data_IF_235199826532
#
_entry.id   IF_235199826532
#
_cell.length_a   1.000
_cell.length_b   1.000
_cell.length_c   1.000
_cell.angle_alpha   90.00
_cell.angle_beta   90.00
_cell.angle_gamma   90.00
#
_symmetry.space_group_name_H-M   'P 1'
#
loop_
_entity.id
_entity.type
_entity.pdbx_description
1 polymer ?
#
# COMPACT_ATOMS: atom_id res chain seq x y z
N UNK A 1 54.76 33.01 -1.71
CA UNK A 1 53.52 33.57 -1.76
C UNK A 1 52.54 33.03 -2.86
N UNK A 2 51.84 32.07 -2.77
CA UNK A 2 51.41 30.86 -4.12
C UNK A 2 49.60 31.18 -2.50
N UNK A 3 48.99 32.22 -3.80
CA UNK A 3 47.73 32.29 -3.43
C UNK A 3 46.86 30.76 -3.93
N UNK A 4 46.23 30.00 -3.23
CA UNK A 4 45.65 29.20 -3.66
C UNK A 4 44.15 29.41 -3.66
N UNK A 5 43.64 30.11 -4.69
CA UNK A 5 41.76 30.72 -4.80
C UNK A 5 41.08 28.96 -4.79
N UNK A 6 40.77 28.77 -3.80
CA UNK A 6 39.63 28.08 -3.35
C UNK A 6 38.17 28.03 -4.20
N UNK A 7 38.30 27.53 -5.42
CA UNK A 7 36.98 27.78 -5.98
C UNK A 7 35.21 26.89 -5.38
N UNK A 8 34.80 27.43 -4.20
CA UNK A 8 33.64 27.00 -3.72
C UNK A 8 32.26 26.65 -5.05
N UNK A 9 32.12 25.09 -5.51
CA UNK A 9 31.47 24.88 -6.05
C UNK A 9 30.22 24.56 -5.55
N UNK A 10 29.18 25.61 -5.91
CA UNK A 10 27.80 25.35 -5.56
C UNK A 10 26.62 24.25 -5.99
N UNK A 11 26.64 23.32 -5.75
CA UNK A 11 25.64 22.56 -6.08
C UNK A 11 24.46 22.68 -6.87
N UNK A 12 24.16 22.54 -7.93
CA UNK A 12 23.02 22.72 -8.56
C UNK A 12 21.75 21.80 -8.19
N UNK A 13 20.79 22.10 -7.61
CA UNK A 13 19.90 21.46 -6.89
C UNK A 13 19.49 20.12 -8.80
N UNK A 14 19.35 19.33 -8.05
CA UNK A 14 18.67 17.81 -9.28
C UNK A 14 17.29 18.81 -9.58
N UNK A 15 16.87 18.40 -10.98
CA UNK A 15 15.93 18.91 -11.65
C UNK A 15 14.41 18.14 -11.63
N UNK A 16 14.94 17.21 -10.81
CA UNK A 16 13.36 15.74 -10.35
C UNK A 16 12.79 16.57 -9.16
N UNK A 17 13.14 17.65 -8.22
CA UNK A 17 12.17 18.39 -7.39
C UNK A 17 10.78 19.08 -7.58
N UNK A 18 10.76 19.94 -8.99
CA UNK A 18 9.91 20.75 -8.97
C UNK A 18 8.09 20.44 -8.37
N UNK A 19 7.86 19.09 -8.98
CA UNK A 19 6.62 18.89 -8.95
C UNK A 19 5.94 19.17 -7.54
N UNK A 20 6.60 18.17 -6.35
CA UNK A 20 6.64 18.41 -4.94
C UNK A 20 5.88 19.63 -4.16
N UNK A 21 7.27 20.36 -4.44
CA UNK A 21 7.06 22.14 -4.28
C UNK A 21 5.97 23.09 -4.52
N UNK A 22 5.45 22.84 -5.50
CA UNK A 22 3.93 23.17 -6.59
C UNK A 22 3.05 22.65 -5.41
N UNK A 23 3.19 20.99 -4.83
CA UNK A 23 1.79 20.61 -4.25
C UNK A 23 1.57 21.01 -3.18
N UNK A 24 3.08 21.76 -2.47
CA UNK A 24 2.73 22.33 -1.42
C UNK A 24 2.38 24.07 -1.08
N UNK A 25 2.88 24.68 -2.21
CA UNK A 25 2.56 25.90 -2.40
C UNK A 25 0.93 26.62 -2.79
N UNK A 26 0.27 25.15 -3.13
CA UNK A 26 -0.99 25.33 -3.32
C UNK A 26 -1.95 25.57 -1.96
N UNK A 27 -1.20 24.76 -1.14
CA UNK A 27 -2.37 24.37 0.08
C UNK A 27 -2.15 26.14 0.96
N UNK A 28 -1.46 26.82 0.20
CA UNK A 28 -1.39 28.41 0.92
C UNK A 28 -2.63 29.22 1.13
N UNK A 29 -3.36 28.70 -0.16
CA UNK A 29 -4.38 29.53 -0.64
C UNK A 29 -5.67 29.33 0.90
N UNK A 30 -6.37 30.70 1.14
CA UNK A 30 -6.93 31.11 2.66
C UNK A 30 -7.89 30.07 2.83
N UNK A 31 -7.98 29.66 3.77
CA UNK A 31 -8.97 29.14 4.57
C UNK A 31 -10.43 29.87 5.05
N UNK A 32 -11.83 29.29 3.73
CA UNK A 32 -13.03 29.49 3.74
C UNK A 32 -13.51 28.30 3.02
N UNK A 33 -14.28 27.45 3.82
CA UNK A 33 -15.02 26.58 3.36
C UNK A 33 -14.21 24.78 3.49
N UNK A 34 -15.31 23.74 3.80
CA UNK A 34 -14.82 22.53 3.83
C UNK A 34 -13.81 22.17 3.66
N UNK A 35 -12.77 21.43 4.60
CA UNK A 35 -11.47 21.62 4.40
C UNK A 35 -11.05 20.05 3.20
N UNK A 36 -12.64 19.78 2.78
CA UNK A 36 -12.37 18.08 1.68
C UNK A 36 -12.25 18.70 0.74
N UNK A 37 -12.93 19.67 0.32
CA UNK A 37 -12.85 20.14 -1.37
C UNK A 37 -11.75 20.76 -2.02
N UNK A 38 -10.66 20.95 -1.04
CA UNK A 38 -9.99 21.71 -1.32
C UNK A 38 -8.63 20.54 -2.00
N UNK A 39 -8.44 19.49 -0.69
CA UNK A 39 -7.24 18.64 -0.91
C UNK A 39 -8.20 17.43 -1.99
N UNK A 40 -8.94 16.83 -2.50
CA UNK A 40 -9.43 15.95 -3.39
C UNK A 40 -8.65 16.70 -4.47
N UNK A 41 -8.69 17.90 -5.74
CA UNK A 41 -7.64 18.51 -6.95
C UNK A 41 -6.60 18.08 -6.41
N UNK A 42 -6.47 18.11 -5.51
CA UNK A 42 -4.60 18.58 -4.98
C UNK A 42 -3.72 17.23 -5.38
N UNK A 43 -4.52 16.32 -4.18
CA UNK A 43 -4.71 14.96 -4.71
C UNK A 43 -4.39 14.03 -6.08
N UNK A 44 -5.36 14.44 -6.56
CA UNK A 44 -5.81 14.09 -8.13
C UNK A 44 -4.23 14.24 -8.74
N UNK A 45 -3.78 15.43 -8.97
CA UNK A 45 -2.95 16.24 -9.42
C UNK A 45 -1.94 16.09 -8.97
N UNK A 46 -1.37 15.68 -7.75
CA UNK A 46 0.40 15.65 -7.81
C UNK A 46 0.27 13.83 -7.14
N UNK A 47 0.08 13.78 -6.37
CA UNK A 47 -0.26 12.07 -5.72
C UNK A 47 -0.36 11.29 -6.36
N UNK A 48 -2.03 11.19 -6.69
CA UNK A 48 -2.60 10.24 -7.82
C UNK A 48 -2.41 10.49 -9.54
N UNK A 49 -1.46 9.93 -10.12
CA UNK A 49 -1.09 10.11 -11.32
C UNK A 49 -1.18 8.72 -12.03
N UNK A 50 -2.21 8.94 -12.48
CA UNK A 50 -3.38 7.76 -13.35
C UNK A 50 -2.13 7.25 -14.50
N UNK A 51 -2.40 5.86 -14.53
CA UNK A 51 -1.19 5.80 -15.68
C UNK A 51 -1.88 4.31 -15.91
N UNK A 52 -2.52 4.45 -17.65
CA UNK A 52 -3.23 2.93 -18.08
C UNK A 52 -2.47 1.99 -18.24
N UNK A 53 -2.63 0.96 -18.68
CA UNK A 53 -2.36 -0.40 -18.35
C UNK A 53 -1.93 -0.39 -19.75
N UNK A 54 -0.91 -0.87 -20.19
CA UNK A 54 0.09 -1.17 -21.24
C UNK A 54 -0.94 -2.53 -22.41
N UNK A 55 -2.03 -1.99 -23.06
CA UNK A 55 -2.58 -2.95 -23.62
C UNK A 55 -2.03 -4.42 -24.13
N UNK A 56 -1.08 -4.14 -24.79
CA UNK A 56 -0.32 -5.44 -24.88
C UNK A 56 0.26 -6.43 -23.60
N UNK A 57 0.65 -5.83 -22.59
CA UNK A 57 0.95 -6.38 -21.72
C UNK A 57 0.18 -6.72 -21.33
N UNK A 58 -1.49 -6.12 -21.16
CA UNK A 58 -2.56 -6.82 -20.34
C UNK A 58 -3.21 -8.32 -21.27
N UNK A 59 -3.30 -8.13 -22.80
CA UNK A 59 -3.08 -9.02 -23.57
C UNK A 59 -2.12 -10.37 -23.31
N UNK A 60 -0.95 -9.84 -23.43
CA UNK A 60 0.00 -11.39 -23.04
C UNK A 60 -0.22 -12.04 -21.56
N UNK A 61 -0.44 -11.30 -20.68
CA UNK A 61 -0.71 -11.98 -19.24
C UNK A 61 -2.73 -12.31 -19.32
N UNK A 62 -2.83 -12.00 -19.79
CA UNK A 62 -4.87 -12.05 -19.65
C UNK A 62 -4.32 -14.28 -20.47
N UNK A 63 -3.39 -14.85 -20.74
CA UNK A 63 -3.68 -15.71 -21.47
C UNK A 63 -4.08 -16.82 -20.62
N UNK A 64 -5.50 -17.59 -21.20
CA UNK A 64 -5.84 -18.66 -20.54
C UNK A 64 -5.28 -19.89 -19.69
N UNK A 65 -4.16 -20.34 -20.10
CA UNK A 65 -3.36 -20.98 -19.85
C UNK A 65 -2.76 -20.61 -18.18
N UNK A 66 -2.80 -19.34 -17.65
CA UNK A 66 -1.64 -18.78 -16.69
C UNK A 66 -2.11 -19.06 -15.10
N UNK A 67 -3.51 -19.29 -14.85
CA UNK A 67 -4.24 -19.23 -13.86
C UNK A 67 -4.15 -18.05 -13.61
N UNK A 68 -4.92 -16.84 -14.64
CA UNK A 68 -4.33 -15.67 -14.50
C UNK A 68 -6.21 -14.80 -14.62
N UNK A 69 -7.09 -14.75 -13.74
CA UNK A 69 -8.39 -14.11 -13.72
C UNK A 69 -8.68 -12.99 -13.50
N UNK A 70 -8.93 -12.45 -15.14
CA UNK A 70 -9.65 -10.86 -14.93
C UNK A 70 -10.34 -10.55 -13.65
N UNK A 71 -10.00 -9.61 -13.12
CA UNK A 71 -11.73 -9.46 -12.12
C UNK A 71 -11.90 -7.90 -12.35
N UNK A 72 -12.85 -7.55 -12.79
CA UNK A 72 -14.39 -6.53 -12.69
C UNK A 72 -15.31 -6.32 -11.41
N UNK A 73 -14.86 -5.04 -10.94
CA UNK A 73 -16.12 -5.17 -9.51
C UNK A 73 -16.32 -3.61 -9.55
N UNK A 74 -17.71 -3.82 -9.50
CA UNK A 74 -18.45 -2.59 -9.35
C UNK A 74 -18.24 -1.92 -7.83
N UNK A 75 -18.27 -0.90 -7.61
CA UNK A 75 -17.27 -0.31 -5.83
C UNK A 75 -18.75 -0.10 -5.63
N UNK A 76 -19.28 0.79 -4.22
CA UNK A 76 -20.10 1.12 -3.75
C UNK A 76 -21.03 1.91 -3.90
N UNK A 77 -20.32 2.65 -4.83
CA UNK A 77 -20.50 3.88 -5.48
C UNK A 77 -20.81 3.96 -7.08
N UNK A 78 -20.74 2.46 -7.72
CA UNK A 78 -21.10 1.99 -9.15
C UNK A 78 -19.91 2.34 -10.32
N UNK A 79 -18.77 2.68 -9.54
CA UNK A 79 -17.60 3.04 -10.48
C UNK A 79 -16.86 1.40 -10.34
N UNK A 80 -16.36 1.25 -11.80
CA UNK A 80 -15.93 -0.11 -12.07
C UNK A 80 -14.66 0.14 -11.87
N UNK A 81 -14.13 -0.73 -10.55
CA UNK A 81 -12.61 -1.65 -10.37
C UNK A 81 -12.39 -2.48 -10.90
N UNK A 82 -10.79 -2.81 -11.36
CA UNK A 82 -10.21 -3.38 -12.43
C UNK A 82 -9.28 -3.82 -11.99
N UNK A 83 -8.90 -5.63 -11.62
CA UNK A 83 -7.76 -6.12 -11.61
C UNK A 83 -7.60 -7.70 -11.86
N UNK A 84 -6.22 -8.42 -11.12
CA UNK A 84 -6.34 -9.77 -11.71
C UNK A 84 -6.17 -10.88 -10.30
N UNK A 85 -6.93 -11.65 -10.26
CA UNK A 85 -6.66 -12.62 -9.58
C UNK A 85 -5.54 -13.88 -10.02
N UNK A 86 -4.59 -14.18 -9.35
CA UNK A 86 -3.69 -14.98 -9.78
C UNK A 86 -3.86 -16.52 -8.86
N UNK A 87 -4.55 -17.07 -9.51
CA UNK A 87 -4.60 -18.81 -8.50
C UNK A 87 -3.43 -19.06 -8.33
N UNK A 88 -3.34 -19.87 -6.73
CA UNK A 88 -2.64 -21.14 -6.56
C UNK A 88 -1.70 -21.99 -7.39
N UNK A 89 -1.02 -22.46 -7.00
CA UNK A 89 -0.42 -23.09 -8.52
C UNK A 89 -0.89 -24.85 -8.12
N UNK A 90 -0.71 -24.65 -6.57
CA UNK A 90 -1.12 -25.73 -6.22
C UNK A 90 -2.43 -25.62 -5.35
N UNK A 91 -3.29 -26.18 -5.82
CA UNK A 91 -5.02 -26.24 -5.36
C UNK A 91 -4.84 -26.99 -3.66
N UNK A 92 -5.43 -26.19 -2.80
CA UNK A 92 -5.91 -26.63 -1.84
C UNK A 92 -7.04 -28.01 -1.45
N UNK A 93 -7.25 -29.08 -0.93
CA UNK A 93 -8.23 -30.16 -1.13
C UNK A 93 -9.53 -29.64 -0.94
N UNK A 94 -9.29 -28.22 0.23
CA UNK A 94 -10.56 -28.30 0.36
C UNK A 94 -11.46 -27.28 -0.48
N UNK A 95 -10.57 -26.97 -1.75
CA UNK A 95 -11.23 -26.35 -2.97
C UNK A 95 -11.11 -24.48 -2.49
N UNK A 96 -10.62 -24.36 -1.32
CA UNK A 96 -10.73 -22.73 -0.70
C UNK A 96 -8.85 -22.49 -0.51
N UNK A 97 -8.52 -21.26 -0.93
CA UNK A 97 -7.31 -20.67 -0.57
C UNK A 97 -6.82 -20.04 -0.08
N UNK A 98 -5.92 -19.69 0.71
CA UNK A 98 -5.33 -18.57 1.25
C UNK A 98 -5.47 -17.02 0.42
N UNK A 99 -5.83 -16.06 0.61
CA UNK A 99 -5.38 -14.67 -0.66
C UNK A 99 -4.29 -13.87 0.36
N UNK A 100 -3.93 -13.39 -0.45
CA UNK A 100 -3.15 -12.00 -0.65
C UNK A 100 -3.91 -11.44 -1.33
N UNK A 101 -4.01 -9.36 -0.42
CA UNK A 101 -4.59 -8.66 -1.14
C UNK A 101 -3.85 -7.58 -1.61
N UNK A 102 -3.41 -7.05 -2.94
CA UNK A 102 -2.53 -6.52 -2.69
C UNK A 102 -2.50 -4.51 -3.50
N UNK A 103 -2.31 -3.54 -3.05
CA UNK A 103 -2.19 -2.37 -2.89
C UNK A 103 -1.08 -1.41 -3.33
N UNK A 104 -0.63 -1.17 -4.53
CA UNK A 104 0.31 -1.07 -5.34
C UNK A 104 0.33 0.50 -4.81
N UNK A 105 1.54 1.17 -5.21
CA UNK A 105 2.00 2.49 -4.98
C UNK A 105 1.24 3.62 -6.39
N UNK A 106 1.26 4.46 -6.04
CA UNK A 106 0.80 5.85 -7.24
C UNK A 106 1.32 5.52 -8.21
N UNK A 107 2.46 5.39 -8.86
CA UNK A 107 2.95 5.44 -10.02
C UNK A 107 3.22 4.61 -10.95
N UNK A 108 2.49 3.51 -10.61
CA UNK A 108 1.93 2.50 -11.52
C UNK A 108 0.75 1.86 -10.98
N UNK A 109 0.43 0.99 -12.02
CA UNK A 109 -0.95 0.36 -11.56
C UNK A 109 -0.28 -0.96 -11.19
N UNK A 110 -1.02 -1.85 -10.88
CA UNK A 110 -0.82 -3.07 -9.77
C UNK A 110 -0.38 -4.61 -10.75
N UNK A 111 -0.46 -4.37 -11.76
CA UNK A 111 -0.53 -5.63 -12.83
C UNK A 111 0.92 -5.80 -12.84
N UNK A 112 1.75 -4.98 -12.86
CA UNK A 112 3.52 -5.21 -12.92
C UNK A 112 3.96 -5.86 -12.05
N UNK A 113 3.31 -6.26 -10.67
CA UNK A 113 3.33 -7.00 -9.64
C UNK A 113 3.50 -8.46 -9.72
N UNK A 114 2.35 -8.52 -10.65
CA UNK A 114 2.17 -9.81 -10.99
C UNK A 114 3.42 -11.07 -11.41
N UNK A 115 4.23 -10.52 -12.09
CA UNK A 115 5.39 -10.94 -12.60
C UNK A 115 6.45 -10.69 -12.03
N UNK A 116 6.68 -10.01 -10.82
CA UNK A 116 7.51 -9.83 -10.17
C UNK A 116 8.11 -11.05 -8.88
N UNK A 117 8.79 -11.77 -8.99
CA UNK A 117 9.53 -12.59 -8.11
C UNK A 117 8.56 -14.33 -8.20
N UNK A 118 9.10 -15.17 -7.34
CA UNK A 118 8.19 -16.29 -7.32
C UNK A 118 7.13 -16.01 -5.57
N UNK A 119 6.12 -16.04 -6.11
CA UNK A 119 4.87 -16.50 -5.03
C UNK A 119 4.37 -17.64 -4.67
N UNK A 120 4.09 -17.38 -3.63
CA UNK A 120 4.34 -19.02 -2.96
C UNK A 120 3.00 -19.13 -2.97
N UNK A 121 3.19 -20.77 -3.60
CA UNK A 121 2.26 -21.84 -4.34
C UNK A 121 1.09 -21.89 -4.56
N UNK A 122 0.91 -22.31 -2.82
CA UNK A 122 -0.65 -22.37 -1.68
C UNK A 122 -1.22 -21.31 -1.82
N UNK A 123 -0.74 -19.94 -2.03
CA UNK A 123 -1.55 -18.67 -2.17
C UNK A 123 -1.64 -18.13 -3.13
N UNK A 124 -3.56 -17.55 -3.27
CA UNK A 124 -3.74 -16.89 -4.03
C UNK A 124 -3.25 -15.13 -4.32
N UNK A 125 -3.52 -14.40 -5.16
CA UNK A 125 -2.97 -13.26 -5.39
C UNK A 125 -4.21 -12.05 -5.91
N UNK A 126 -4.39 -11.27 -5.50
CA UNK A 126 -5.52 -10.37 -5.77
C UNK A 126 -5.23 -9.10 -5.94
N UNK A 127 -4.52 -8.66 -7.20
CA UNK A 127 -3.83 -7.58 -7.49
C UNK A 127 -5.12 -6.40 -8.06
N UNK A 128 -5.41 -5.21 -7.34
CA UNK A 128 -6.63 -4.50 -7.43
C UNK A 128 -6.04 -3.38 -7.71
N UNK A 129 -6.27 -2.68 -8.68
CA UNK A 129 -5.76 -0.99 -9.45
C UNK A 129 -7.34 -0.22 -8.86
N UNK A 130 -5.85 0.70 -8.25
CA UNK A 130 -6.73 2.16 -7.29
C UNK A 130 -7.64 2.85 -8.62
N UNK A 131 -8.84 3.86 -8.43
CA UNK A 131 -9.82 4.47 -8.79
C UNK A 131 -9.01 4.97 -10.11
N UNK A 132 -8.90 5.13 -11.50
CA UNK A 132 -8.33 5.67 -12.85
C UNK A 132 -6.74 5.37 -13.04
N UNK A 133 -6.71 4.23 -12.26
CA UNK A 133 -5.12 3.19 -12.70
C UNK A 133 -6.00 1.98 -13.57
N UNK A 134 -4.66 1.45 -14.43
CA UNK A 134 -4.77 0.18 -15.31
C UNK A 134 -6.36 1.05 -16.29
N UNK A 135 -6.91 -0.58 -15.85
CA UNK A 135 -8.53 -0.17 -16.48
C UNK A 135 -9.75 0.01 -14.89
N UNK A 136 -9.55 0.70 -14.07
CA UNK A 136 -9.82 0.88 -13.36
C UNK A 136 -10.95 2.47 -13.38
N UNK A 137 -11.88 2.52 -13.44
CA UNK A 137 -12.64 4.26 -13.31
C UNK A 137 -12.31 4.49 -12.63
N UNK A 138 -13.29 5.97 -12.74
CA UNK A 138 -13.17 7.16 -11.53
C UNK A 138 -11.33 8.10 -10.94
N UNK A 139 -11.73 8.46 -10.04
CA UNK A 139 -10.72 9.44 -9.66
C UNK A 139 -10.24 8.90 -8.16
N UNK A 140 -8.85 8.96 -7.94
CA UNK A 140 -8.09 8.64 -6.48
C UNK A 140 -8.65 9.91 -5.78
N UNK A 141 -8.92 9.18 -4.32
CA UNK A 141 -8.38 10.24 -3.59
C UNK A 141 -8.25 9.39 -1.77
N UNK A 142 -7.95 9.68 -1.03
CA UNK A 142 -7.77 8.78 0.34
C UNK A 142 -9.15 8.30 0.91
N UNK A 143 -10.33 9.42 0.96
CA UNK A 143 -11.45 9.05 1.31
C UNK A 143 -11.81 8.13 0.70
N UNK A 144 -11.89 7.91 -1.05
CA UNK A 144 -12.36 6.89 -1.68
C UNK A 144 -11.93 5.81 -1.62
N UNK A 145 -10.29 5.81 -1.89
CA UNK A 145 -9.92 4.49 -1.63
C UNK A 145 -9.60 3.77 -0.30
N UNK A 146 -9.87 4.49 1.05
CA UNK A 146 -9.90 3.81 1.83
C UNK A 146 -11.39 3.28 2.28
N UNK A 147 -12.49 3.27 0.95
CA UNK A 147 -13.89 2.59 1.38
C UNK A 147 -13.52 2.03 0.17
N UNK A 148 -13.00 2.05 -0.92
CA UNK A 148 -12.35 1.03 -1.96
C UNK A 148 -11.61 -0.53 -1.45
N UNK A 149 -10.77 0.11 -0.20
CA UNK A 149 -10.03 -1.10 0.54
C UNK A 149 -11.05 -1.85 0.85
N UNK A 150 -11.91 -1.34 1.77
CA UNK A 150 -12.75 -2.18 2.31
C UNK A 150 -13.74 -3.05 1.62
N UNK A 151 -14.36 -2.03 0.54
CA UNK A 151 -15.14 -3.52 -0.13
C UNK A 151 -14.03 -4.53 -1.11
N UNK A 152 -13.15 -3.96 -1.56
CA UNK A 152 -12.26 -5.23 -1.99
C UNK A 152 -11.89 -6.24 -1.34
N UNK A 153 -11.85 -5.74 0.26
CA UNK A 153 -11.69 -7.39 0.83
C UNK A 153 -13.02 -8.04 0.93
N UNK A 154 -13.98 -6.91 1.28
CA UNK A 154 -15.23 -7.64 1.33
C UNK A 154 -15.77 -8.86 0.12
N UNK A 155 -15.13 -8.49 -1.04
CA UNK A 155 -15.62 -9.00 -2.16
C UNK A 155 -14.78 -10.52 -1.99
N UNK A 156 -13.18 -9.92 -1.81
CA UNK A 156 -12.46 -11.26 -1.50
C UNK A 156 -12.79 -11.99 -0.57
N UNK A 157 -13.51 -11.91 0.45
CA UNK A 157 -13.81 -12.57 1.39
C UNK A 157 -15.31 -13.31 1.29
N UNK A 158 -16.07 -13.31 0.23
CA UNK A 158 -17.06 -13.46 -0.12
C UNK A 158 -17.21 -14.59 -0.96
N UNK A 159 -15.53 -14.48 -1.90
CA UNK A 159 -15.42 -15.70 -3.01
C UNK A 159 -15.60 -16.94 -2.19
N UNK A 160 -16.72 -18.20 -3.09
CA UNK A 160 -16.53 -19.23 -2.61
C UNK A 160 -15.28 -19.96 -2.29
N UNK A 161 -14.11 -20.13 -3.28
CA UNK A 161 -13.11 -20.67 -3.94
C UNK A 161 -12.28 -19.69 -2.70
N UNK A 162 -11.99 -18.67 -1.92
CA UNK A 162 -11.21 -18.19 -0.67
C UNK A 162 -11.70 -18.51 0.92
N UNK A 163 -10.47 -18.70 1.41
CA UNK A 163 -10.55 -19.16 2.75
C UNK A 163 -10.33 -17.50 3.53
N UNK A 164 -12.04 -16.98 3.71
CA UNK A 164 -11.90 -15.87 4.22
C UNK A 164 -11.41 -15.82 5.34
N UNK A 165 -11.35 -16.49 6.61
CA UNK A 165 -9.98 -16.63 7.47
C UNK A 165 -8.78 -16.59 7.29
N UNK A 166 -7.98 -16.68 6.25
CA UNK A 166 -6.74 -16.45 5.86
C UNK A 166 -6.57 -15.34 4.72
N UNK A 167 -7.04 -14.41 4.83
CA UNK A 167 -6.58 -12.92 3.38
C UNK A 167 -5.52 -11.95 4.62
N UNK A 168 -5.00 -12.24 3.82
CA UNK A 168 -3.55 -11.46 3.68
C UNK A 168 -3.38 -9.87 3.45
N UNK A 169 -3.12 -8.47 3.89
CA UNK A 169 -3.12 -8.08 2.51
C UNK A 169 -1.56 -7.43 2.82
N UNK A 170 -1.11 -6.95 1.45
CA UNK A 170 0.02 -6.59 1.27
C UNK A 170 0.30 -4.85 0.46
N UNK A 171 0.56 -4.02 0.71
CA UNK A 171 0.65 -3.08 0.76
C UNK A 171 2.54 -2.08 0.27
N UNK A 172 2.34 -1.47 -0.57
CA UNK A 172 3.64 -0.93 -1.01
C UNK A 172 3.90 0.40 -1.34
N UNK A 173 4.74 0.82 -0.20
CA UNK A 173 4.33 2.84 -0.75
C UNK A 173 3.21 3.11 0.05
N UNK A 174 2.15 4.19 -0.46
CA UNK A 174 1.15 4.81 -0.32
C UNK A 174 0.17 3.34 -0.02
N UNK A 175 0.20 2.26 -0.44
CA UNK A 175 -0.59 1.05 -0.42
C UNK A 175 -0.25 0.23 1.04
N UNK A 176 0.64 0.86 1.64
CA UNK A 176 1.00 0.24 3.15
C UNK A 176 -0.05 0.68 4.14
N UNK A 177 -0.33 2.24 3.70
CA UNK A 177 -1.50 2.79 4.24
C UNK A 177 -2.41 2.18 4.21
N UNK A 178 -3.23 2.31 3.14
CA UNK A 178 -4.11 1.53 2.76
C UNK A 178 -4.08 0.69 4.03
N UNK A 179 -3.26 -0.54 3.37
CA UNK A 179 -3.12 -1.94 4.27
C UNK A 179 -3.34 -1.77 5.36
N UNK A 180 -2.68 -0.76 6.51
CA UNK A 180 -2.96 -0.76 7.61
C UNK A 180 -4.47 -0.04 7.86
N UNK A 181 -5.07 0.87 7.49
CA UNK A 181 -6.13 1.45 7.48
C UNK A 181 -7.12 -0.26 7.72
N UNK A 182 -6.91 -0.68 6.38
CA UNK A 182 -7.97 -2.14 6.50
C UNK A 182 -7.67 -2.83 7.27
N UNK A 183 -6.29 -3.34 7.84
CA UNK A 183 -6.49 -4.35 8.98
C UNK A 183 -6.76 -3.59 10.14
N UNK A 184 -7.06 -2.57 10.43
CA UNK A 184 -7.45 -1.87 11.71
C UNK A 184 -9.29 -2.03 11.47
N UNK A 185 -9.74 -1.93 10.03
CA UNK A 185 -11.19 -1.94 9.67
C UNK A 185 -12.00 -3.44 9.77
N UNK A 186 -11.26 -4.22 9.35
CA UNK A 186 -11.18 -5.36 8.56
C UNK A 186 -10.72 -6.99 9.66
N UNK A 187 -11.18 -7.98 9.66
CA UNK A 187 -10.09 -9.11 10.05
C UNK A 187 -9.29 -9.44 9.29
N UNK A 188 -7.94 -9.05 8.79
CA UNK A 188 -7.17 -9.73 8.23
C UNK A 188 -6.57 -10.54 8.78
N UNK A 189 -5.84 -11.79 8.07
CA UNK A 189 -4.85 -12.53 9.27
C UNK A 189 -3.33 -12.06 8.83
N UNK A 190 -3.38 -10.77 8.38
CA UNK A 190 -1.60 -10.38 8.86
C UNK A 190 -1.37 -9.44 7.91
N UNK A 191 -0.36 -8.19 7.75
CA UNK A 191 0.18 -7.63 7.13
C UNK A 191 1.35 -7.92 6.28
N UNK A 192 1.57 -7.59 5.32
CA UNK A 192 3.19 -7.17 4.90
C UNK A 192 2.91 -5.68 3.83
N UNK A 193 4.00 -4.97 4.62
CA UNK A 193 4.02 -4.05 4.25
C UNK A 193 5.63 -3.47 3.29
N UNK A 194 5.83 -2.97 2.89
CA UNK A 194 6.72 -2.93 2.33
C UNK A 194 6.94 -1.24 1.01
N UNK A 195 8.07 -1.01 1.78
CA UNK A 195 9.05 0.09 1.58
C UNK A 195 8.07 1.65 2.33
N UNK A 196 6.69 0.73 3.49
CA UNK A 196 6.05 1.86 4.35
C UNK A 196 7.22 3.27 5.19
N UNK A 197 5.66 3.96 4.99
CA UNK A 197 6.06 5.16 5.94
C UNK A 197 4.91 5.39 6.97
N UNK A 198 4.92 6.06 7.87
CA UNK A 198 4.67 6.53 9.25
C UNK A 198 3.30 7.54 9.15
N UNK A 199 3.86 8.98 8.25
CA UNK A 199 2.79 9.67 7.92
C UNK A 199 3.35 10.56 6.63
N UNK A 200 2.25 10.65 5.92
CA UNK A 200 2.69 12.27 4.86
C UNK A 200 3.16 13.05 5.73
N UNK A 201 2.71 13.39 7.26
CA UNK A 201 3.23 14.65 7.73
C UNK A 201 4.68 14.64 7.85
N UNK A 202 5.21 13.39 8.62
CA UNK A 202 6.73 12.68 8.93
C UNK A 202 7.05 13.28 7.49
N UNK A 203 7.03 12.81 6.65
CA UNK A 203 7.72 12.45 5.50
C UNK A 203 8.26 14.21 4.93
N UNK A 204 6.57 14.70 4.74
CA UNK A 204 7.07 16.27 4.86
C UNK A 204 7.59 17.12 5.57
N UNK A 205 8.06 16.73 6.55
CA UNK A 205 8.23 17.70 7.96
C UNK A 205 10.15 17.37 7.61
N UNK A 206 10.15 16.24 7.50
CA UNK A 206 11.90 15.83 7.15
C UNK A 206 12.09 16.43 5.87
N UNK A 207 11.68 16.46 4.78
CA UNK A 207 12.01 16.80 3.20
C UNK A 207 12.17 18.87 3.40
N UNK A 208 11.09 19.91 4.54
CA UNK A 208 10.88 20.82 4.31
C UNK A 208 10.80 21.24 5.88
N UNK A 209 11.59 21.25 6.95
CA UNK A 209 11.78 21.57 8.08
C UNK A 209 11.09 22.85 8.56
N UNK A 210 10.90 23.92 7.87
CA UNK A 210 10.47 25.04 7.92
C UNK A 210 9.23 25.12 7.74
N UNK A 211 8.58 24.11 7.03
CA UNK A 211 6.96 23.95 6.72
C UNK A 211 6.67 24.01 8.13
N UNK A 212 4.93 24.17 8.44
CA UNK A 212 4.63 23.35 9.85
C UNK A 212 3.48 21.92 8.72
N UNK A 213 3.92 21.05 8.35
CA UNK A 213 3.67 20.11 7.16
C UNK A 213 2.28 19.46 8.36
N UNK A 214 2.71 19.26 9.67
CA UNK A 214 1.95 18.50 10.12
C UNK A 214 -0.13 19.30 9.87
N UNK A 215 0.36 20.67 10.05
CA UNK A 215 -0.76 21.90 10.11
C UNK A 215 -1.28 21.43 9.16
N UNK A 216 -0.33 21.99 7.69
CA UNK A 216 -1.02 21.89 6.57
C UNK A 216 -1.71 20.58 6.09
N UNK A 217 -1.37 19.08 6.37
CA UNK A 217 -1.50 17.81 5.98
C UNK A 217 -3.04 17.24 7.35
N UNK A 218 -3.47 17.82 7.83
CA UNK A 218 -4.63 17.78 9.00
C UNK A 218 -4.19 16.39 9.33
N UNK A 219 -3.18 15.22 9.33
CA UNK A 219 -3.67 14.18 9.95
C UNK A 219 -4.22 13.17 8.69
N UNK A 220 -3.72 13.61 7.33
CA UNK A 220 -3.96 12.97 6.36
C UNK A 220 -3.13 11.61 5.92
N UNK A 221 -3.06 11.08 5.60
CA UNK A 221 -2.72 9.50 5.33
C UNK A 221 -1.33 9.30 6.43
N UNK A 222 -2.04 9.07 7.55
CA UNK A 222 -1.34 8.97 8.64
C UNK A 222 -1.59 7.50 9.12
N UNK A 223 -0.71 6.78 9.40
CA UNK A 223 -0.41 4.91 9.73
C UNK A 223 -0.20 5.10 10.88
N UNK A 224 1.01 5.95 11.32
CA UNK A 224 1.31 5.78 13.10
C UNK A 224 -0.25 5.75 13.55
N UNK A 225 -0.95 6.89 13.74
CA UNK A 225 -2.35 6.97 14.56
C UNK A 225 -2.97 5.60 14.48
N UNK A 226 -2.86 4.67 13.63
CA UNK A 226 -4.12 3.62 12.95
C UNK A 226 -3.25 2.48 13.52
N UNK A 227 -1.61 2.29 13.54
CA UNK A 227 -0.78 1.31 13.77
C UNK A 227 -1.10 0.75 15.05
N UNK A 228 -1.13 1.49 16.30
CA UNK A 228 -1.30 0.95 17.39
C UNK A 228 -2.58 -0.34 17.79
N UNK A 229 -3.36 0.57 16.99
CA UNK A 229 -4.71 -0.73 17.22
C UNK A 229 -5.14 -1.95 16.41
N UNK A 230 -3.57 -1.80 15.31
CA UNK A 230 -3.82 -3.46 14.88
C UNK A 230 -2.53 -4.25 15.46
N UNK A 231 -3.58 -5.49 15.86
CA UNK A 231 -2.83 -6.62 16.43
C UNK A 231 -2.75 -7.75 16.04
N UNK A 232 -2.74 -8.35 14.65
CA UNK A 232 -2.55 -9.07 13.84
C UNK A 232 -0.48 -9.03 13.51
N UNK A 233 -0.36 -10.24 13.56
CA UNK A 233 1.08 -10.17 12.70
C UNK A 233 1.23 -9.17 11.27
N UNK A 234 2.60 -8.43 11.57
CA UNK A 234 3.10 -8.19 10.29
C UNK A 234 4.35 -8.18 9.82
N UNK A 235 4.61 -7.10 8.49
CA UNK A 235 6.24 -8.37 8.22
C UNK A 235 6.20 -6.85 7.55
N UNK A 236 7.30 -6.06 8.27
CA UNK A 236 8.31 -4.83 7.45
C UNK A 236 8.96 -5.02 6.48
N UNK A 237 8.77 -4.80 5.58
CA UNK A 237 9.95 -4.58 4.30
C UNK A 237 10.76 -3.37 3.73
N UNK A 238 11.59 -2.87 4.75
CA UNK A 238 12.09 -1.79 4.15
C UNK A 238 13.86 -1.96 3.47
N UNK A 239 13.69 -0.45 2.23
CA UNK A 239 14.91 -0.24 1.64
C UNK A 239 15.68 0.69 2.23
N UNK A 240 17.08 0.17 2.32
CA UNK A 240 18.37 0.78 3.27
C UNK A 240 18.22 1.67 2.33
N UNK A 241 18.50 2.29 1.64
CA UNK A 241 18.78 3.41 0.35
C UNK A 241 17.33 3.91 0.05
N UNK A 242 16.72 3.94 1.06
CA UNK A 242 14.74 4.49 0.50
C UNK A 242 14.63 5.77 0.36
N UNK A 243 14.92 6.71 -0.85
CA UNK A 243 15.09 7.83 -1.06
C UNK A 243 13.91 8.46 -0.98
N UNK A 244 12.49 7.45 -1.25
CA UNK A 244 11.27 8.45 -1.64
C UNK A 244 10.76 8.52 -0.19
N UNK A 245 10.67 7.25 0.68
CA UNK A 245 10.13 6.72 1.90
C UNK A 245 11.08 6.48 3.06
N UNK A 246 11.50 7.33 3.32
CA UNK A 246 13.34 6.88 4.44
C UNK A 246 12.72 5.80 5.37
N UNK A 247 13.87 5.01 5.27
CA UNK A 247 13.60 3.93 6.43
C UNK A 247 13.24 3.90 7.49
N UNK A 248 13.88 5.32 8.02
CA UNK A 248 13.26 5.40 9.77
C UNK A 248 11.82 5.42 9.81
N UNK A 249 11.31 6.25 8.72
CA UNK A 249 9.84 6.40 9.06
C UNK A 249 8.73 5.11 8.95
N UNK A 250 9.49 3.98 7.90
CA UNK A 250 8.88 2.63 7.87
C UNK A 250 9.81 2.05 9.40
N UNK A 251 10.77 1.99 9.82
CA UNK A 251 10.78 1.75 11.24
C UNK A 251 10.28 2.21 12.29
N UNK A 252 9.30 3.69 12.35
CA UNK A 252 8.80 4.25 12.78
C UNK A 252 7.66 3.29 13.20
N UNK A 253 6.87 3.01 11.98
CA UNK A 253 5.46 2.50 12.05
C UNK A 253 5.72 1.37 12.60
N UNK A 254 6.45 0.31 12.09
CA UNK A 254 7.13 -0.86 12.81
C UNK A 254 7.23 -0.35 14.05
N UNK A 255 7.86 0.33 14.85
CA UNK A 255 7.46 0.28 16.09
C UNK A 255 6.52 0.84 17.33
N UNK A 256 5.20 1.62 16.24
CA UNK A 256 3.90 1.85 16.63
C UNK A 256 3.66 0.82 16.59
N UNK A 257 3.73 -0.46 15.79
CA UNK A 257 2.55 -1.54 15.42
C UNK A 257 2.01 -2.37 16.95
N UNK A 258 0.87 -2.68 17.03
CA UNK A 258 0.31 -2.57 17.68
C UNK A 258 0.52 -4.44 18.36
N UNK A 259 0.32 -5.56 17.33
CA UNK A 259 0.55 -6.76 17.06
C UNK A 259 1.86 -7.19 16.83
N UNK A 260 2.35 -8.23 16.95
CA UNK A 260 3.44 -9.14 16.35
C UNK A 260 4.65 -8.72 15.17
N UNK A 261 5.15 -7.86 15.12
CA UNK A 261 6.04 -7.47 13.69
C UNK A 261 7.08 -8.53 13.95
N UNK A 262 7.68 -8.28 12.49
CA UNK A 262 9.23 -8.79 11.90
C UNK A 262 9.33 -7.87 11.00
N UNK A 263 10.53 -7.08 11.05
CA UNK A 263 11.25 -6.21 9.96
C UNK A 263 12.35 -6.68 9.24
N UNK A 264 12.57 -6.42 8.03
CA UNK A 264 13.77 -7.10 7.07
C UNK A 264 13.93 -5.74 6.61
N UNK A 265 15.46 -5.45 6.82
CA UNK A 265 15.76 -4.25 5.27
C UNK A 265 16.94 -4.84 4.81
N UNK A 266 16.54 -4.63 3.14
CA UNK A 266 16.99 -5.21 2.23
C UNK A 266 18.15 -4.25 2.33
N UNK A 267 19.26 -4.67 2.47
CA UNK A 267 20.46 -3.90 2.47
C UNK A 267 21.36 -3.61 0.67
N UNK A 268 21.41 -2.36 0.49
CA UNK A 268 21.90 -1.68 -0.79
C UNK A 268 20.47 -1.20 -1.78
N UNK A 269 19.57 -1.28 -1.16
CA UNK A 269 17.73 -1.40 -1.75
C UNK A 269 17.19 0.19 -1.75
N UNK A 270 16.81 0.12 -2.80
CA UNK A 270 16.04 1.42 -2.87
C UNK A 270 14.75 1.52 -3.06
N UNK A 271 14.00 2.46 -3.24
CA UNK A 271 12.58 2.39 -3.09
C UNK A 271 11.66 1.80 -3.94
N UNK A 272 12.34 2.00 -5.55
CA UNK A 272 11.86 0.80 -6.46
C UNK A 272 12.61 -0.13 -7.01
N UNK A 273 12.24 -1.41 -7.21
CA UNK A 273 13.17 -2.08 -7.07
C UNK A 273 13.23 -3.28 -6.31
N UNK A 274 12.65 -2.91 -5.11
CA UNK A 274 12.92 -4.11 -3.91
C UNK A 274 12.12 -5.93 -4.40
N UNK A 275 11.06 -5.37 -4.96
CA UNK A 275 10.09 -6.47 -5.78
C UNK A 275 11.06 -7.37 -6.91
N UNK A 276 11.97 -6.81 -7.06
CA UNK A 276 13.15 -7.92 -7.80
C UNK A 276 14.07 -8.58 -6.98
N UNK A 277 14.42 -8.22 -6.00
CA UNK A 277 15.05 -9.06 -5.11
C UNK A 277 14.79 -10.59 -4.93
N UNK A 278 15.41 -11.42 -4.19
CA UNK A 278 15.13 -12.62 -4.03
C UNK A 278 14.73 -12.58 -2.33
N UNK A 279 15.56 -11.89 -1.93
CA UNK A 279 15.51 -11.54 -0.24
C UNK A 279 14.09 -11.51 -0.04
N UNK A 280 13.44 -10.37 -0.98
CA UNK A 280 12.40 -9.83 -0.96
C UNK A 280 10.39 -10.90 -0.47
N UNK A 281 11.16 -11.76 -1.27
CA UNK A 281 10.34 -13.12 -2.08
C UNK A 281 10.49 -14.11 -0.78
N UNK A 282 11.79 -14.26 0.20
CA UNK A 282 12.32 -15.10 0.73
C UNK A 282 11.58 -14.63 2.19
N UNK A 283 11.08 -12.97 2.56
CA UNK A 283 10.95 -12.70 3.35
C UNK A 283 9.26 -13.12 3.56
N UNK A 284 8.64 -12.52 2.23
CA UNK A 284 7.41 -12.54 1.97
C UNK A 284 6.66 -14.12 2.79
N UNK A 285 7.55 -15.11 1.93
CA UNK A 285 7.59 -16.31 1.69
C UNK A 285 7.36 -17.25 3.35
N UNK A 286 8.87 -17.07 4.36
CA UNK A 286 8.59 -17.19 5.24
C UNK A 286 7.95 -16.43 6.25
N UNK A 287 7.13 -15.39 6.00
CA UNK A 287 6.29 -14.77 6.94
C UNK A 287 4.46 -15.55 6.58
N UNK A 288 4.18 -15.33 5.42
CA UNK A 288 3.35 -16.13 5.25
C UNK A 288 3.32 -17.91 5.55
N UNK A 289 4.27 -18.79 5.48
CA UNK A 289 4.17 -19.94 6.14
C UNK A 289 4.34 -19.82 7.43
N UNK A 290 4.76 -19.10 8.13
CA UNK A 290 4.73 -18.36 9.92
C UNK A 290 3.00 -18.21 10.40
N UNK A 291 2.36 -17.33 8.87
CA UNK A 291 0.86 -17.13 9.10
C UNK A 291 0.02 -18.34 8.78
N UNK A 292 0.42 -19.34 8.41
CA UNK A 292 -0.80 -20.81 7.78
C UNK A 292 -0.11 -21.46 9.02
N UNK A 293 1.22 -21.50 9.62
CA UNK A 293 1.52 -22.67 11.28
C UNK A 293 1.06 -21.72 12.40
N UNK A 294 0.30 -20.51 12.13
CA UNK A 294 0.10 -20.38 13.39
C UNK A 294 -1.67 -20.31 13.63
N UNK A 295 -2.71 -20.81 14.47
CA UNK A 295 -3.74 -21.15 14.49
C UNK A 295 -4.33 -19.78 14.34
N UNK A 296 -5.25 -19.29 14.06
CA UNK A 296 -6.38 -18.42 13.71
C UNK A 296 -6.63 -18.07 15.07
N UNK A 297 -6.11 -16.64 15.78
CA UNK A 297 -6.68 -16.46 17.17
C UNK A 297 -7.76 -16.02 16.90
N UNK A 298 -9.05 -17.20 17.61
CA UNK A 298 -10.42 -16.70 18.07
C UNK A 298 -10.43 -15.50 19.04
N UNK A 299 -10.51 -14.16 18.62
CA UNK A 299 -10.48 -13.58 20.13
C UNK A 299 -11.89 -13.04 19.45
N UNK A 300 -12.51 -13.37 20.71
CA UNK A 300 -13.81 -13.46 20.82
C UNK A 300 -14.18 -12.01 20.85
N UNK A 301 -15.07 -11.52 20.31
CA UNK A 301 -15.63 -9.90 20.19
C UNK A 301 -17.27 -10.64 20.92
N UNK A 302 -17.45 -10.90 22.64
CA UNK A 302 -18.34 -11.46 23.23
C UNK A 302 -18.99 -9.46 22.70
N UNK A 303 -20.02 -9.59 21.86
CA UNK A 303 -21.06 -9.32 21.54
C UNK A 303 -21.62 -8.47 22.88
N UNK A 304 -22.03 -7.62 23.43
CA UNK A 304 -22.45 -7.10 24.71
C UNK A 304 -24.40 -6.88 24.04
N UNK A 305 -24.88 -8.04 24.48
CA UNK A 305 -26.27 -7.71 24.32
C UNK A 305 -26.82 -6.57 24.43
N UNK A 306 -27.47 -6.25 23.65
CA UNK A 306 -27.93 -4.73 23.32
C UNK A 306 -29.03 -4.26 24.56
N UNK A 307 -29.57 -3.87 25.47
CA UNK A 307 -30.52 -3.31 26.21
C UNK A 307 -31.08 -2.82 25.16
N UNK A 308 -32.07 -3.90 25.27
CA UNK A 308 -33.56 -2.91 24.81
C UNK A 308 -34.26 -1.73 25.47
N UNK A 309 -35.16 -1.33 25.27
CA UNK A 309 -35.87 -0.16 26.54
C UNK A 309 -36.53 -0.39 27.06
#
# INVERSE_FOLDING_TARGET
MNDQLTIEVAAKPSRGHRPFLLAILAILAPFAGGCNSIFEPIEQRFLFRPRTADPAYLSAIASPDGGLEEVRLKAYDGVALHGWLKRPKISPVSGRFPLVIVFGGVRRETSWLIDQGEKPEHWGWLFINYRGFGLSEGESSERVLLEDTKFVFDYAAARPDVESSNIVVFGRSLGSYFSVALAQARKVRGAILATPFDSFSALGQERYPWLPVSFLLNGRYDAATIAPKVNVPALFVLAENDDVTPMENGAALARAWGGPQRTVTLTGARHYGIERRQEFWSAVAAFLREIESTPARLDGHAGEPGAQP
#
